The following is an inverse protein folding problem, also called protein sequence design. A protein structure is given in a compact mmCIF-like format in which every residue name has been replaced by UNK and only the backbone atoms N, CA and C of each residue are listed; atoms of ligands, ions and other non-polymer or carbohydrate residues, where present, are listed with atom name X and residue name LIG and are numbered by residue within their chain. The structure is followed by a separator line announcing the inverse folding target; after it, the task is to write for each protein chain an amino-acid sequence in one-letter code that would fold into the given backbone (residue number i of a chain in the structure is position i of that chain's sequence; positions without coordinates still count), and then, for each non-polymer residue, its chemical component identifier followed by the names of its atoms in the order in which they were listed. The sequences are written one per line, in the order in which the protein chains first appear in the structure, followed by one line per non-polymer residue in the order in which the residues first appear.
data_IF_866409034861
#
_entry.id   IF_866409034861
#
_cell.length_a   1.000
_cell.length_b   1.000
_cell.length_c   1.000
_cell.angle_alpha   90.00
_cell.angle_beta   90.00
_cell.angle_gamma   90.00
#
_symmetry.space_group_name_H-M   'P 1'
#
loop_
_entity.id
_entity.type
_entity.pdbx_description
1 polymer ?
#
# COMPACT_ATOMS: atom_id res chain seq x y z
N UNK A 1 77.95 -7.07 -56.67
CA UNK A 1 77.56 -8.06 -56.21
C UNK A 1 78.01 -7.75 -54.31
N UNK A 2 77.05 -7.59 -53.43
CA UNK A 2 77.26 -7.90 -51.84
C UNK A 2 75.93 -7.38 -51.05
N UNK A 3 75.05 -8.74 -50.42
CA UNK A 3 73.93 -8.98 -49.50
C UNK A 3 74.71 -8.44 -48.15
N UNK A 4 73.81 -7.54 -47.80
CA UNK A 4 73.81 -7.37 -46.01
C UNK A 4 72.54 -7.14 -45.91
N UNK A 5 71.55 -8.23 -45.77
CA UNK A 5 70.36 -8.77 -44.32
C UNK A 5 69.65 -7.63 -43.55
N UNK A 6 68.21 -7.80 -44.10
CA UNK A 6 67.14 -7.49 -43.51
C UNK A 6 67.02 -8.22 -42.37
N UNK A 7 67.37 -7.31 -40.77
CA UNK A 7 66.70 -7.66 -39.26
C UNK A 7 65.08 -7.15 -39.54
N UNK A 8 64.35 -8.60 -39.25
CA UNK A 8 62.67 -8.06 -38.67
C UNK A 8 62.62 -7.73 -37.35
N UNK A 9 62.29 -6.39 -37.21
CA UNK A 9 61.84 -5.56 -36.10
C UNK A 9 60.66 -6.71 -35.49
N UNK A 10 61.08 -7.30 -33.93
CA UNK A 10 60.02 -7.87 -33.80
C UNK A 10 59.22 -6.55 -32.93
N UNK A 11 58.09 -6.01 -33.20
CA UNK A 11 57.49 -5.19 -32.47
C UNK A 11 56.35 -6.17 -31.28
N UNK A 12 56.89 -6.27 -29.91
CA UNK A 12 56.08 -6.26 -29.37
C UNK A 12 54.83 -5.69 -29.10
N UNK A 13 53.92 -5.66 -29.31
CA UNK A 13 52.87 -4.91 -28.92
C UNK A 13 52.70 -5.25 -27.32
N UNK A 14 52.99 -4.37 -26.40
CA UNK A 14 52.47 -4.09 -24.84
C UNK A 14 51.00 -3.66 -25.21
N UNK A 15 50.19 -4.34 -24.86
CA UNK A 15 48.80 -3.89 -24.32
C UNK A 15 49.07 -3.44 -23.30
N UNK A 16 48.87 -2.38 -22.78
CA UNK A 16 48.99 -1.69 -21.68
C UNK A 16 47.29 -1.84 -21.75
N UNK A 17 47.03 -2.88 -20.51
CA UNK A 17 45.57 -2.33 -20.11
C UNK A 17 45.76 -0.76 -19.00
N UNK A 18 45.41 -0.34 -20.00
CA UNK A 18 45.13 1.36 -19.59
C UNK A 18 43.74 1.25 -18.05
N UNK A 19 44.74 0.89 -16.95
CA UNK A 19 43.61 1.30 -15.50
C UNK A 19 43.03 2.65 -15.81
N UNK A 20 41.96 2.85 -16.10
CA UNK A 20 41.20 3.99 -15.46
C UNK A 20 41.10 4.38 -14.58
N UNK A 21 41.64 5.23 -13.61
CA UNK A 21 40.87 5.04 -12.09
C UNK A 21 39.07 5.34 -11.88
N UNK A 22 39.06 4.63 -11.19
CA UNK A 22 37.34 4.21 -11.25
C UNK A 22 37.27 5.95 -10.70
N UNK A 23 35.95 6.57 -11.10
CA UNK A 23 35.65 7.99 -10.92
C UNK A 23 35.96 7.73 -9.07
N UNK A 24 35.37 8.23 -8.32
CA UNK A 24 35.09 8.41 -6.79
C UNK A 24 33.65 8.61 -7.16
N UNK A 25 32.99 7.13 -6.64
CA UNK A 25 31.67 7.21 -6.53
C UNK A 25 30.84 7.58 -4.88
N UNK A 26 29.82 7.68 -5.16
CA UNK A 26 28.89 7.64 -3.35
C UNK A 26 26.90 7.54 -3.79
N UNK A 27 26.73 7.09 -2.66
CA UNK A 27 25.15 6.49 -2.83
C UNK A 27 24.95 7.56 -1.72
N UNK A 28 23.43 7.67 -1.64
CA UNK A 28 22.35 8.37 -0.76
C UNK A 28 21.53 7.58 -0.68
N UNK A 29 21.01 7.96 0.75
CA UNK A 29 19.59 7.46 1.34
C UNK A 29 19.39 8.50 2.07
N UNK A 30 18.13 9.39 1.68
CA UNK A 30 17.18 10.35 2.14
C UNK A 30 16.14 10.33 3.17
N UNK A 31 16.22 10.01 4.31
CA UNK A 31 15.21 9.79 5.23
C UNK A 31 14.44 11.12 5.67
N UNK A 32 13.15 11.51 5.33
CA UNK A 32 12.39 12.63 5.43
C UNK A 32 11.38 12.46 6.39
N UNK A 33 11.61 13.09 7.71
CA UNK A 33 10.60 13.03 8.96
C UNK A 33 9.57 13.86 9.11
N UNK A 34 7.93 13.53 9.25
CA UNK A 34 7.70 15.10 9.77
C UNK A 34 7.21 14.01 11.11
N UNK A 35 7.52 14.98 12.22
CA UNK A 35 7.44 15.15 13.82
C UNK A 35 6.21 16.02 13.70
N UNK A 36 5.55 15.62 15.09
CA UNK A 36 4.53 16.45 15.16
C UNK A 36 4.86 17.74 15.57
N UNK A 37 6.32 18.48 15.94
CA UNK A 37 6.87 19.88 16.61
C UNK A 37 8.14 20.31 15.39
N UNK A 38 8.32 19.23 14.24
CA UNK A 38 9.97 19.45 13.60
C UNK A 38 9.62 18.64 12.55
N UNK A 39 9.73 19.02 10.93
CA UNK A 39 10.07 18.28 9.97
C UNK A 39 12.01 18.24 10.19
N UNK A 40 12.63 16.96 9.92
CA UNK A 40 13.60 16.78 9.52
C UNK A 40 14.13 15.73 8.46
N UNK A 41 15.03 15.89 7.79
CA UNK A 41 15.75 15.68 6.46
C UNK A 41 17.08 15.21 7.11
N UNK A 42 16.91 13.66 6.76
CA UNK A 42 18.46 12.67 7.33
C UNK A 42 19.64 12.15 6.49
N UNK A 43 20.33 12.57 6.31
CA UNK A 43 21.25 11.88 4.82
C UNK A 43 21.99 11.13 5.01
N UNK A 44 22.17 10.08 4.73
CA UNK A 44 23.16 9.25 4.46
C UNK A 44 24.17 8.82 3.45
N UNK A 45 25.29 9.35 3.37
CA UNK A 45 26.50 8.60 2.45
C UNK A 45 27.38 7.35 2.37
N UNK A 46 27.26 7.23 1.44
CA UNK A 46 27.99 5.31 1.59
C UNK A 46 29.04 5.47 -0.24
N UNK A 47 30.11 4.79 -0.09
CA UNK A 47 31.11 4.67 -0.57
C UNK A 47 32.30 5.64 -1.04
N UNK A 48 33.01 6.57 -1.78
CA UNK A 48 34.53 7.14 -1.62
C UNK A 48 34.69 8.08 -0.74
N UNK A 49 35.09 8.67 -0.05
CA UNK A 49 35.64 10.12 0.59
C UNK A 49 35.32 11.67 -0.86
N UNK A 50 35.07 12.76 -0.42
CA UNK A 50 35.31 13.32 -1.95
C UNK A 50 34.15 14.61 -1.20
N UNK A 51 34.61 15.82 -1.88
CA UNK A 51 33.85 16.90 -1.51
C UNK A 51 33.17 17.20 -2.68
N UNK A 52 31.17 17.15 -1.90
CA UNK A 52 30.06 17.35 -2.45
C UNK A 52 29.41 18.97 -2.65
N UNK A 53 29.14 19.36 -3.25
CA UNK A 53 28.35 20.71 -2.84
C UNK A 53 27.04 20.61 -3.30
N UNK A 54 26.22 20.92 -2.21
CA UNK A 54 24.98 20.30 -1.38
C UNK A 54 23.86 22.27 -2.01
N UNK A 55 22.71 21.94 -1.63
CA UNK A 55 22.16 23.62 -1.92
C UNK A 55 22.90 24.60 -0.84
N UNK A 56 23.07 24.46 -0.10
CA UNK A 56 23.71 25.30 0.91
C UNK A 56 24.82 25.52 1.37
N UNK A 57 25.77 24.33 1.22
CA UNK A 57 27.10 24.44 2.01
C UNK A 57 27.45 22.89 1.03
N UNK A 58 29.31 23.03 1.20
CA UNK A 58 29.98 21.84 0.81
C UNK A 58 30.31 20.83 1.59
N UNK A 59 29.79 19.77 0.87
CA UNK A 59 29.54 18.54 2.09
C UNK A 59 31.37 17.61 2.00
N UNK A 60 31.84 17.81 3.39
CA UNK A 60 32.68 16.60 3.02
C UNK A 60 32.78 15.40 3.79
N UNK A 61 32.77 14.25 3.06
CA UNK A 61 32.45 12.67 2.64
C UNK A 61 33.44 12.17 3.55
N UNK A 62 33.59 11.49 4.58
CA UNK A 62 34.78 10.97 5.22
C UNK A 62 34.63 9.83 5.99
N UNK A 63 35.46 8.95 5.57
CA UNK A 63 35.57 7.49 6.50
C UNK A 63 35.25 8.12 8.27
N UNK A 64 34.42 7.23 9.10
CA UNK A 64 34.29 7.64 10.45
C UNK A 64 35.48 7.69 11.15
N UNK A 65 36.02 8.95 11.74
CA UNK A 65 37.22 9.04 12.40
C UNK A 65 36.58 7.87 13.98
N UNK A 66 38.36 7.77 13.79
CA UNK A 66 38.84 5.97 14.83
C UNK A 66 38.02 6.89 16.29
N UNK A 67 37.47 5.94 17.08
CA UNK A 67 37.42 6.07 18.50
C UNK A 67 36.15 6.79 18.81
N UNK A 68 35.71 7.70 17.74
CA UNK A 68 34.12 7.95 17.94
C UNK A 68 33.10 7.22 17.70
N UNK A 69 31.98 7.03 18.48
CA UNK A 69 30.62 6.78 18.20
C UNK A 69 29.45 7.65 18.18
N UNK A 70 28.66 7.35 17.19
CA UNK A 70 27.24 8.16 17.62
C UNK A 70 26.11 7.02 17.37
N UNK A 71 24.88 7.87 18.26
CA UNK A 71 23.74 7.07 17.94
C UNK A 71 22.80 6.78 16.56
N UNK A 72 23.40 8.07 16.05
CA UNK A 72 22.93 8.31 14.96
C UNK A 72 23.79 7.97 13.41
N UNK A 73 24.81 7.20 14.09
CA UNK A 73 25.73 6.20 13.17
C UNK A 73 25.06 4.93 12.38
N UNK A 74 25.05 4.98 10.83
CA UNK A 74 24.70 3.63 10.53
C UNK A 74 26.38 2.80 9.97
N UNK A 75 26.54 1.44 10.42
CA UNK A 75 27.22 0.85 9.84
C UNK A 75 27.76 1.19 8.21
N UNK A 76 28.88 1.66 7.98
CA UNK A 76 30.07 1.68 6.20
C UNK A 76 29.35 2.94 6.05
N UNK A 77 28.60 3.89 6.25
CA UNK A 77 28.11 5.59 6.13
C UNK A 77 29.16 6.34 6.63
N UNK A 78 29.29 7.19 5.53
CA UNK A 78 30.36 8.42 5.20
C UNK A 78 29.93 9.01 6.47
N UNK A 79 30.92 9.65 7.20
CA UNK A 79 30.80 11.06 8.13
C UNK A 79 30.80 12.02 7.12
N UNK A 80 29.85 13.01 7.62
CA UNK A 80 29.49 14.51 6.74
C UNK A 80 29.96 15.69 7.26
N UNK A 81 30.89 16.14 7.68
CA UNK A 81 31.70 17.63 7.77
C UNK A 81 32.10 16.83 9.39
N UNK A 82 32.27 15.68 9.72
CA UNK A 82 32.64 15.32 10.88
C UNK A 82 31.10 14.94 11.57
N UNK A 83 30.34 15.18 11.11
CA UNK A 83 29.02 14.50 11.54
C UNK A 83 28.18 12.84 10.81
N UNK A 84 27.89 11.98 11.91
CA UNK A 84 27.49 10.81 11.49
C UNK A 84 26.42 10.80 10.15
N UNK A 85 25.98 11.98 9.95
CA UNK A 85 24.54 12.16 9.38
C UNK A 85 24.31 13.39 8.84
N UNK A 86 24.00 14.45 7.62
CA UNK A 86 23.94 15.67 7.09
C UNK A 86 21.81 15.54 7.78
N UNK A 87 21.79 16.31 9.04
CA UNK A 87 20.52 16.37 9.77
C UNK A 87 20.34 17.85 9.35
N UNK A 88 19.36 18.56 8.46
CA UNK A 88 18.36 19.36 8.27
C UNK A 88 17.16 19.78 9.43
N UNK A 89 17.30 20.22 9.71
CA UNK A 89 15.70 20.62 10.50
C UNK A 89 15.40 22.48 10.01
N UNK A 90 13.93 21.17 10.00
CA UNK A 90 12.85 22.67 9.44
C UNK A 90 11.53 22.57 10.88
N UNK A 91 10.94 24.09 10.54
CA UNK A 91 9.87 23.90 11.79
C UNK A 91 8.56 22.71 11.20
N UNK A 92 7.70 22.82 12.08
CA UNK A 92 6.62 21.57 11.92
C UNK A 92 5.99 22.02 10.39
N UNK A 93 5.60 20.96 9.73
CA UNK A 93 4.78 21.10 8.20
C UNK A 93 3.52 21.35 8.71
N UNK A 94 2.81 21.95 8.11
CA UNK A 94 1.48 22.48 8.56
C UNK A 94 0.39 21.09 7.84
N UNK A 95 0.55 20.26 6.73
CA UNK A 95 0.16 19.00 6.23
C UNK A 95 0.01 18.32 7.08
N UNK A 96 -1.12 17.90 7.45
CA UNK A 96 -1.46 16.67 8.31
C UNK A 96 -1.78 15.59 6.55
N UNK A 97 -0.73 14.61 6.63
CA UNK A 97 -1.28 13.47 5.47
C UNK A 97 -1.56 12.51 6.24
N UNK A 98 -1.66 12.27 7.06
CA UNK A 98 -2.44 11.33 7.59
C UNK A 98 -2.46 11.42 9.28
N UNK A 99 -3.50 10.41 9.61
CA UNK A 99 -3.71 10.07 11.29
C UNK A 99 -4.54 9.08 11.14
N UNK A 100 -4.16 8.61 12.80
CA UNK A 100 -4.60 7.05 13.64
C UNK A 100 -5.36 7.50 14.81
N UNK A 101 -6.87 7.22 14.58
CA UNK A 101 -7.02 7.65 15.88
C UNK A 101 -8.25 6.20 16.36
N UNK A 102 -8.44 5.99 17.92
CA UNK A 102 -9.21 4.73 18.42
C UNK A 102 -10.57 5.04 18.12
N UNK A 103 -11.26 4.50 17.70
CA UNK A 103 -13.16 4.76 17.87
C UNK A 103 -13.61 4.17 19.36
N UNK A 104 -14.43 5.64 19.45
CA UNK A 104 -15.38 5.16 20.62
C UNK A 104 -16.75 4.60 20.42
N UNK A 105 -17.21 3.59 20.94
CA UNK A 105 -16.76 2.89 21.97
C UNK A 105 -16.29 1.54 21.19
N UNK A 106 -15.80 1.11 20.52
CA UNK A 106 -15.02 -0.14 19.71
C UNK A 106 -13.75 -0.17 20.12
N UNK A 107 -13.10 1.05 20.48
CA UNK A 107 -11.57 0.81 20.08
C UNK A 107 -10.67 0.38 19.24
N UNK A 108 -11.56 0.39 17.61
CA UNK A 108 -11.00 -0.12 16.67
C UNK A 108 -10.16 1.06 16.42
N UNK A 109 -8.70 0.73 15.95
CA UNK A 109 -7.72 1.81 15.55
C UNK A 109 -8.59 1.95 13.74
N UNK A 110 -8.61 3.60 13.33
CA UNK A 110 -8.65 4.00 12.07
C UNK A 110 -7.90 4.71 11.49
N UNK A 111 -7.12 4.67 10.70
CA UNK A 111 -6.24 4.76 9.52
C UNK A 111 -6.42 6.45 8.52
N UNK A 112 -6.76 7.23 8.50
CA UNK A 112 -7.29 8.18 8.13
C UNK A 112 -6.02 8.98 7.03
N UNK A 113 -6.39 8.78 5.91
CA UNK A 113 -4.74 9.38 4.99
C UNK A 113 -5.66 10.70 3.96
N UNK A 114 -5.14 11.47 3.88
CA UNK A 114 -4.83 12.79 2.96
C UNK A 114 -4.39 12.86 2.00
N UNK A 115 -3.11 11.95 1.68
CA UNK A 115 -2.55 11.18 0.97
C UNK A 115 -2.46 9.62 0.93
N UNK A 116 -1.93 9.25 -0.11
CA UNK A 116 -1.57 7.77 -0.49
C UNK A 116 -0.23 7.83 0.85
N UNK A 117 -0.64 6.81 1.26
CA UNK A 117 -0.04 5.90 2.45
C UNK A 117 0.54 4.35 1.72
N UNK A 118 1.71 4.33 1.89
CA UNK A 118 2.37 2.79 1.66
C UNK A 118 2.17 1.85 2.61
N UNK A 119 2.36 2.21 3.80
CA UNK A 119 2.50 1.60 4.90
C UNK A 119 2.06 2.29 6.23
N UNK A 120 1.41 1.68 6.62
CA UNK A 120 1.12 2.03 8.42
C UNK A 120 1.15 0.90 9.13
N UNK A 121 2.23 1.77 10.24
CA UNK A 121 2.83 0.88 11.21
C UNK A 121 2.26 1.74 12.95
N UNK A 122 2.05 0.89 13.76
CA UNK A 122 1.82 0.79 15.09
C UNK A 122 2.95 0.52 16.00
N UNK A 123 2.81 1.43 17.04
CA UNK A 123 4.10 0.54 18.11
C UNK A 123 3.61 0.96 19.60
N UNK A 124 2.51 -0.16 20.63
CA UNK A 124 1.82 -0.07 21.62
C UNK A 124 2.62 0.54 22.88
N UNK A 125 4.17 0.33 22.73
CA UNK A 125 4.97 0.67 23.62
C UNK A 125 5.68 -0.76 24.39
N UNK A 126 5.47 -1.46 23.55
CA UNK A 126 6.59 -3.23 23.37
C UNK A 126 6.64 -3.58 22.03
N UNK A 127 5.92 -3.96 21.19
CA UNK A 127 5.86 -4.11 19.72
C UNK A 127 4.98 -3.52 18.94
N UNK A 128 5.58 -3.37 17.50
CA UNK A 128 4.91 -3.23 16.13
C UNK A 128 4.16 -4.08 15.71
N UNK A 129 3.26 -3.64 15.38
CA UNK A 129 2.00 -4.05 14.46
C UNK A 129 2.01 -3.10 12.93
N UNK A 130 1.62 -4.64 11.84
CA UNK A 130 1.48 -3.15 10.87
C UNK A 130 -0.28 -2.93 10.76
N UNK A 131 -0.95 -1.68 10.88
CA UNK A 131 -2.21 -1.63 10.39
C UNK A 131 -2.71 -1.75 9.18
N UNK A 132 -2.04 -1.02 8.10
CA UNK A 132 -2.41 -1.47 6.56
C UNK A 132 -1.09 -1.52 5.92
N UNK A 133 -1.34 -2.43 5.04
CA UNK A 133 -0.16 -2.43 3.92
C UNK A 133 -0.40 -1.50 2.62
N UNK A 134 -1.71 -0.44 2.75
CA UNK A 134 -1.14 0.45 1.82
C UNK A 134 -3.17 1.40 2.30
N UNK A 135 -2.98 2.72 2.09
CA UNK A 135 -4.44 3.46 2.16
C UNK A 135 -4.20 4.27 1.18
N UNK A 136 -5.26 4.61 0.23
CA UNK A 136 -5.32 5.58 -0.59
C UNK A 136 -5.73 7.18 -0.28
N UNK A 137 -5.30 8.35 -1.10
CA UNK A 137 -5.91 9.50 -0.85
C UNK A 137 -7.37 9.78 -0.09
N UNK A 138 -7.45 10.32 0.81
CA UNK A 138 -9.12 10.61 0.76
C UNK A 138 -9.62 9.59 1.44
N UNK A 139 -8.59 8.24 2.33
CA UNK A 139 -9.23 7.82 2.81
C UNK A 139 -9.25 6.77 4.21
N UNK A 140 -10.26 6.45 4.87
CA UNK A 140 -10.19 5.68 6.03
C UNK A 140 -10.65 4.19 5.96
N UNK A 141 -9.52 3.79 7.01
CA UNK A 141 -9.74 2.14 7.05
C UNK A 141 -9.21 1.89 7.92
N UNK A 142 -10.21 1.21 8.79
CA UNK A 142 -10.34 0.39 10.12
C UNK A 142 -8.81 -0.94 9.82
N UNK A 143 -8.39 -0.41 10.83
CA UNK A 143 -6.84 -1.46 11.00
C UNK A 143 -7.63 -2.59 11.65
N UNK A 144 -6.71 -3.79 10.96
CA UNK A 144 -6.81 -5.27 11.54
C UNK A 144 -5.37 -5.46 11.59
N UNK A 145 -4.30 -4.92 13.01
CA UNK A 145 -3.11 -4.74 13.52
C UNK A 145 -2.82 -6.12 13.17
N UNK A 146 -2.00 -6.82 12.77
CA UNK A 146 -0.89 -8.07 12.27
C UNK A 146 0.53 -7.36 13.18
N UNK A 147 0.26 -7.97 14.39
CA UNK A 147 2.08 -8.29 14.82
C UNK A 147 3.33 -8.33 13.89
N UNK A 148 3.93 -7.40 13.30
CA UNK A 148 5.39 -7.50 12.51
C UNK A 148 6.26 -6.27 12.55
N UNK A 149 7.21 -6.39 12.24
CA UNK A 149 8.41 -5.36 12.69
C UNK A 149 8.68 -4.48 10.98
N UNK A 150 8.42 -3.09 11.30
CA UNK A 150 8.16 -2.47 10.28
C UNK A 150 9.90 -2.83 8.85
N UNK A 151 9.07 -2.72 8.33
CA UNK A 151 10.12 -3.21 6.70
C UNK A 151 9.84 -1.60 5.79
N UNK A 152 10.57 -0.81 6.27
CA UNK A 152 10.39 0.55 5.39
C UNK A 152 11.13 0.78 4.21
N UNK A 153 10.20 0.85 3.29
CA UNK A 153 10.77 1.07 1.71
C UNK A 153 12.27 1.83 1.39
N UNK A 154 13.10 1.69 0.50
CA UNK A 154 14.11 2.85 0.39
C UNK A 154 15.15 2.99 1.66
N UNK A 155 15.44 1.88 2.91
CA UNK A 155 15.88 2.12 3.79
C UNK A 155 17.06 0.77 4.12
N UNK A 156 17.79 0.57 4.47
CA UNK A 156 18.42 -0.91 4.57
C UNK A 156 17.93 -1.10 6.29
N UNK A 157 17.90 -2.41 6.41
CA UNK A 157 17.63 -2.95 8.22
C UNK A 157 18.58 -1.73 8.88
N UNK A 158 19.80 -1.79 8.97
CA UNK A 158 20.60 -0.42 9.58
C UNK A 158 20.01 0.52 9.92
N UNK A 159 19.98 1.00 8.33
CA UNK A 159 19.88 2.57 8.20
C UNK A 159 18.12 2.66 9.20
N UNK A 160 16.85 1.93 8.82
CA UNK A 160 15.94 1.76 9.75
C UNK A 160 15.97 1.71 11.42
N UNK A 161 16.85 0.72 12.25
CA UNK A 161 16.82 0.78 13.29
C UNK A 161 17.40 2.31 13.69
N UNK A 162 18.24 2.79 13.15
CA UNK A 162 18.75 3.89 13.74
C UNK A 162 17.39 4.70 14.09
N UNK A 163 16.65 4.94 12.65
CA UNK A 163 15.46 5.73 12.33
C UNK A 163 14.11 5.34 13.59
N UNK A 164 14.03 4.04 13.29
CA UNK A 164 13.22 3.90 14.39
C UNK A 164 12.92 3.96 16.04
N UNK A 165 14.69 3.79 16.43
CA UNK A 165 15.34 4.01 17.33
C UNK A 165 14.97 5.69 17.94
N UNK A 166 15.45 6.53 16.84
CA UNK A 166 14.90 8.41 17.27
C UNK A 166 13.88 8.19 17.50
N UNK A 167 12.94 7.82 16.20
CA UNK A 167 11.35 7.64 17.01
C UNK A 167 10.82 7.46 18.31
N UNK A 168 11.42 6.10 18.58
CA UNK A 168 10.73 5.44 19.72
C UNK A 168 11.51 6.18 20.91
N UNK A 169 13.16 7.03 20.79
CA UNK A 169 13.20 7.83 21.95
C UNK A 169 12.27 8.88 22.42
N UNK A 170 11.83 9.69 21.25
CA UNK A 170 10.91 10.84 21.30
C UNK A 170 9.34 10.80 21.96
N UNK A 171 9.35 9.54 21.75
CA UNK A 171 7.69 8.50 22.18
C UNK A 171 6.77 9.46 23.87
N UNK A 172 8.20 9.74 24.75
CA UNK A 172 7.31 10.06 26.00
C UNK A 172 6.35 8.57 26.56
N UNK A 173 6.59 7.20 25.92
CA UNK A 173 5.97 6.69 26.59
C UNK A 173 4.57 6.58 25.47
N UNK A 174 4.47 7.95 25.02
CA UNK A 174 3.15 7.18 24.10
C UNK A 174 3.04 6.00 22.91
N UNK A 175 2.08 5.75 22.75
CA UNK A 175 1.97 4.74 21.14
C UNK A 175 2.99 5.47 20.21
N UNK A 176 3.40 4.61 18.96
CA UNK A 176 3.60 5.57 18.44
C UNK A 176 2.65 5.28 16.81
N UNK A 177 2.41 6.13 15.71
CA UNK A 177 1.91 5.28 14.53
C UNK A 177 2.63 6.09 13.31
N UNK A 178 3.97 4.73 12.67
CA UNK A 178 4.55 5.95 11.88
C UNK A 178 3.56 5.65 10.28
N UNK A 179 3.76 6.36 9.14
CA UNK A 179 3.06 6.32 7.85
C UNK A 179 4.18 6.40 7.47
N UNK A 180 4.36 5.43 6.06
CA UNK A 180 5.10 5.96 5.08
C UNK A 180 4.28 6.40 3.53
N UNK A 181 4.86 7.24 3.61
CA UNK A 181 3.93 8.60 2.34
C UNK A 181 4.49 8.02 1.12
N UNK A 182 3.79 8.23 0.12
CA UNK A 182 4.41 7.93 -1.66
C UNK A 182 3.37 9.04 -2.12
N UNK A 183 4.10 9.93 -3.39
CA UNK A 183 5.79 10.28 -3.22
C UNK A 183 6.22 11.11 -1.96
N UNK A 184 7.36 10.73 -1.83
CA UNK A 184 8.33 11.69 -1.00
C UNK A 184 8.26 13.03 -1.29
N UNK A 185 9.24 13.55 -0.57
CA UNK A 185 9.53 14.99 -0.80
C UNK A 185 10.83 14.95 -2.03
N UNK A 186 10.54 15.64 -2.97
CA UNK A 186 11.58 16.11 -3.95
C UNK A 186 12.86 15.79 -3.20
N UNK A 187 14.17 14.95 -4.00
CA UNK A 187 15.39 14.72 -3.68
C UNK A 187 15.95 16.52 -3.47
N UNK A 188 17.11 16.34 -2.47
CA UNK A 188 18.22 17.44 -2.64
C UNK A 188 19.00 17.45 -3.90
N UNK A 189 19.17 18.26 -4.40
CA UNK A 189 20.48 18.64 -5.46
C UNK A 189 21.65 18.57 -4.67
N UNK A 190 22.68 17.93 -5.71
CA UNK A 190 23.80 17.42 -5.02
C UNK A 190 25.10 17.41 -5.60
N UNK A 191 26.06 18.12 -6.21
CA UNK A 191 26.83 17.76 -7.25
C UNK A 191 28.56 17.70 -6.78
N UNK A 192 29.33 16.55 -7.31
CA UNK A 192 28.35 15.79 -8.36
C UNK A 192 27.20 14.58 -7.79
N UNK A 193 26.30 14.43 -8.91
CA UNK A 193 24.78 13.90 -7.82
C UNK A 193 25.93 12.37 -7.92
N UNK A 194 24.55 11.76 -6.98
CA UNK A 194 24.95 10.25 -6.67
C UNK A 194 24.67 8.89 -7.76
N UNK A 195 25.31 7.95 -7.57
CA UNK A 195 24.82 7.07 -8.17
C UNK A 195 23.81 6.82 -8.10
N UNK A 196 23.47 6.10 -6.51
CA UNK A 196 21.91 5.97 -6.35
C UNK A 196 21.60 6.94 -4.90
N UNK A 197 19.85 7.12 -5.53
CA UNK A 197 19.46 8.06 -4.24
C UNK A 197 18.27 7.23 -3.92
N UNK A 198 18.30 6.67 -2.26
CA UNK A 198 17.17 5.98 -2.18
C UNK A 198 16.36 7.23 -1.67
N UNK A 199 15.36 6.80 -1.04
CA UNK A 199 14.28 7.65 -0.15
C UNK A 199 13.01 7.10 0.40
N UNK A 200 13.18 7.79 1.65
CA UNK A 200 11.93 7.47 3.07
C UNK A 200 11.33 8.60 3.09
N UNK A 201 9.79 8.47 3.20
CA UNK A 201 9.34 9.49 3.59
C UNK A 201 8.08 9.06 4.69
N UNK A 202 8.52 9.47 6.16
CA UNK A 202 8.34 9.07 7.03
C UNK A 202 7.11 10.44 7.72
N UNK A 203 6.35 10.19 8.39
CA UNK A 203 5.36 10.73 9.48
C UNK A 203 5.04 9.92 10.51
N UNK A 204 5.53 10.77 12.07
CA UNK A 204 5.40 9.97 13.12
C UNK A 204 3.90 10.86 13.83
N UNK A 205 3.36 10.04 14.51
CA UNK A 205 2.16 10.54 15.11
C UNK A 205 2.44 9.99 16.70
N UNK A 206 2.73 10.91 17.53
CA UNK A 206 2.28 10.08 19.06
C UNK A 206 1.13 10.30 19.53
N UNK A 207 1.06 9.31 20.46
CA UNK A 207 -0.53 9.02 20.92
C UNK A 207 -1.49 8.53 19.71
N UNK A 208 -2.63 8.07 20.45
CA UNK A 208 -3.82 7.88 19.42
C UNK A 208 -5.19 8.43 20.09
N UNK A 209 -5.38 9.53 19.48
CA UNK A 209 -6.75 9.79 20.52
C UNK A 209 -8.09 9.38 19.95
N UNK A 210 -8.92 9.13 21.34
CA UNK A 210 -9.69 8.63 21.05
C UNK A 210 -11.18 9.81 20.21
N UNK A 211 -11.60 9.22 19.57
CA UNK A 211 -12.51 10.16 18.57
C UNK A 211 -13.68 9.34 18.55
N UNK A 212 -15.36 10.01 18.48
CA UNK A 212 -16.58 9.34 17.55
C UNK A 212 -15.94 9.31 16.10
N UNK A 213 -15.79 7.94 15.29
CA UNK A 213 -15.33 8.69 14.00
C UNK A 213 -17.07 8.27 13.67
N UNK A 214 -17.65 9.06 12.61
CA UNK A 214 -18.60 8.43 11.56
C UNK A 214 -18.56 7.56 10.53
N UNK A 215 -18.76 6.30 10.46
CA UNK A 215 -18.49 5.44 9.15
C UNK A 215 -17.35 4.78 9.60
N UNK A 216 -16.21 4.39 10.61
CA UNK A 216 -15.44 3.81 10.28
C UNK A 216 -16.07 2.29 11.14
N UNK A 217 -16.37 1.50 10.02
CA UNK A 217 -16.99 -0.13 9.90
C UNK A 217 -15.66 -0.09 8.48
N UNK A 218 -15.21 -1.71 8.88
CA UNK A 218 -14.38 -2.38 7.81
C UNK A 218 -15.64 -2.67 7.08
N UNK A 219 -16.40 -2.03 6.10
CA UNK A 219 -17.62 -1.80 5.09
C UNK A 219 -17.63 -3.28 5.01
N UNK A 220 -19.28 -3.92 5.55
CA UNK A 220 -18.70 -4.99 5.60
C UNK A 220 -19.80 -5.82 4.57
N UNK A 221 -19.68 -6.43 3.63
CA UNK A 221 -20.44 -7.09 2.63
C UNK A 221 -22.37 -7.20 3.21
N UNK A 222 -23.18 -6.73 2.75
CA UNK A 222 -24.51 -6.68 3.25
C UNK A 222 -25.38 -7.25 2.64
N UNK A 223 -26.14 -8.18 2.57
CA UNK A 223 -27.30 -8.39 1.74
C UNK A 223 -28.74 -6.99 1.56
N UNK A 224 -28.63 -6.99 0.79
CA UNK A 224 -29.63 -5.82 0.61
C UNK A 224 -30.77 -6.48 0.11
N UNK A 225 -30.68 -7.50 -1.00
CA UNK A 225 -31.85 -8.27 -1.10
C UNK A 225 -31.53 -9.58 -1.83
N UNK A 226 -32.51 -10.92 -1.65
CA UNK A 226 -32.47 -12.40 -1.96
C UNK A 226 -34.03 -12.28 -2.18
N UNK A 227 -34.23 -12.90 -3.09
CA UNK A 227 -35.53 -13.94 -3.65
C UNK A 227 -35.21 -14.80 -4.52
N UNK A 228 -36.59 -15.51 -4.75
CA UNK A 228 -36.68 -16.69 -5.88
C UNK A 228 -37.12 -15.83 -7.19
N UNK A 229 -37.24 -14.87 -7.34
CA UNK A 229 -37.90 -14.03 -8.66
C UNK A 229 -36.98 -12.45 -8.92
N UNK A 230 -36.68 -12.73 -10.23
CA UNK A 230 -36.38 -11.30 -10.55
C UNK A 230 -36.76 -11.44 -12.49
N UNK A 231 -36.49 -10.13 -12.64
CA UNK A 231 -36.68 -9.98 -14.68
C UNK A 231 -35.61 -10.71 -15.02
N UNK A 232 -34.45 -11.47 -14.62
CA UNK A 232 -33.81 -12.12 -15.52
C UNK A 232 -34.09 -13.71 -16.04
N UNK A 233 -34.01 -13.54 -17.43
CA UNK A 233 -34.78 -14.27 -18.19
C UNK A 233 -34.13 -15.39 -18.66
N UNK A 234 -32.14 -15.39 -18.96
CA UNK A 234 -31.65 -16.44 -19.62
C UNK A 234 -31.67 -17.63 -18.18
N UNK A 235 -30.98 -18.67 -19.02
CA UNK A 235 -30.69 -19.72 -17.61
C UNK A 235 -29.00 -20.22 -17.18
N UNK A 236 -27.93 -19.00 -17.97
CA UNK A 236 -27.13 -18.92 -17.43
C UNK A 236 -27.02 -18.10 -16.32
N UNK A 237 -25.89 -18.43 -15.24
CA UNK A 237 -25.74 -17.51 -13.68
C UNK A 237 -25.42 -15.87 -14.65
N UNK A 238 -25.48 -14.74 -13.97
CA UNK A 238 -25.33 -13.49 -14.55
C UNK A 238 -24.55 -12.76 -13.46
N UNK A 239 -23.49 -12.41 -13.29
CA UNK A 239 -22.91 -11.63 -12.57
C UNK A 239 -22.78 -9.98 -12.96
N UNK A 240 -23.31 -8.86 -11.65
CA UNK A 240 -23.29 -7.83 -11.93
C UNK A 240 -22.67 -6.80 -10.69
N UNK A 241 -21.74 -5.77 -11.40
CA UNK A 241 -20.69 -5.03 -10.80
C UNK A 241 -21.58 -3.02 -11.20
N UNK A 242 -22.65 -2.43 -10.22
CA UNK A 242 -22.67 -1.29 -10.01
C UNK A 242 -21.93 -0.79 -9.55
N UNK A 243 -20.87 0.53 -9.87
CA UNK A 243 -19.77 1.61 -9.10
C UNK A 243 -20.32 2.98 -9.38
N UNK A 244 -21.61 2.87 -10.11
CA UNK A 244 -22.01 4.39 -10.15
C UNK A 244 -23.07 4.55 -10.77
N UNK A 245 -24.32 5.51 -10.56
CA UNK A 245 -25.17 5.61 -10.21
C UNK A 245 -26.25 4.80 -11.69
N UNK A 246 -25.26 5.65 -13.10
CA UNK A 246 -25.57 5.11 -14.31
C UNK A 246 -24.97 2.94 -14.52
N UNK A 247 -24.44 2.63 -14.27
CA UNK A 247 -24.70 1.47 -14.08
C UNK A 247 -25.87 0.68 -13.18
N UNK A 248 -25.85 0.95 -11.99
CA UNK A 248 -26.99 0.19 -10.98
C UNK A 248 -28.37 0.85 -12.42
N UNK A 249 -28.94 2.40 -12.94
CA UNK A 249 -30.20 1.93 -13.44
C UNK A 249 -29.91 0.83 -14.78
N UNK A 250 -29.07 0.15 -15.01
CA UNK A 250 -29.31 -1.18 -15.87
C UNK A 250 -29.51 -2.25 -15.38
N UNK A 251 -29.68 -2.20 -13.76
CA UNK A 251 -29.82 -3.38 -13.04
C UNK A 251 -31.18 -3.66 -12.34
N UNK A 252 -31.66 -2.09 -12.22
CA UNK A 252 -33.03 -1.77 -11.59
C UNK A 252 -33.75 -2.53 -12.55
N UNK A 253 -33.81 -2.57 -13.26
CA UNK A 253 -34.93 -3.65 -14.72
C UNK A 253 -34.92 -4.73 -14.62
N UNK A 254 -33.93 -5.58 -14.13
CA UNK A 254 -33.79 -6.75 -14.04
C UNK A 254 -34.47 -6.95 -11.89
N UNK A 255 -34.24 -5.98 -10.95
CA UNK A 255 -34.91 -5.60 -9.85
C UNK A 255 -35.48 -4.57 -9.63
N UNK A 256 -37.05 -4.48 -9.81
CA UNK A 256 -37.86 -3.22 -9.79
C UNK A 256 -38.15 -2.77 -8.55
N UNK A 257 -37.75 -3.70 -7.65
CA UNK A 257 -38.02 -3.43 -5.81
C UNK A 257 -36.34 -3.05 -5.68
N UNK A 258 -35.38 -2.94 -6.45
CA UNK A 258 -34.19 -2.48 -5.65
C UNK A 258 -34.05 -1.23 -4.96
N UNK A 259 -33.47 -1.16 -4.03
CA UNK A 259 -33.59 -0.55 -2.99
C UNK A 259 -33.05 0.92 -3.63
N UNK A 260 -32.78 2.50 -2.86
CA UNK A 260 -32.65 3.51 -3.70
C UNK A 260 -31.23 3.16 -2.78
N UNK A 261 -29.65 3.83 -3.43
CA UNK A 261 -28.26 3.60 -3.10
C UNK A 261 -27.58 5.05 -3.35
N UNK A 262 -26.75 4.65 -2.84
CA UNK A 262 -25.63 6.24 -2.76
C UNK A 262 -24.27 5.36 -2.81
N UNK A 263 -23.63 5.97 -4.02
CA UNK A 263 -22.35 5.17 -4.37
C UNK A 263 -21.39 5.96 -4.12
N UNK A 264 -21.37 6.57 -2.90
CA UNK A 264 -20.20 7.47 -2.47
C UNK A 264 -19.05 6.32 -1.92
N UNK A 265 -19.01 5.12 -1.30
CA UNK A 265 -17.77 4.72 -0.43
C UNK A 265 -18.56 2.83 -0.72
N UNK A 266 -19.48 2.69 -1.12
CA UNK A 266 -19.83 1.54 -1.55
C UNK A 266 -20.23 1.04 -3.26
N UNK A 267 -19.80 -0.06 -3.59
CA UNK A 267 -20.83 -0.45 -4.82
C UNK A 267 -21.40 -1.64 -4.90
N UNK A 268 -22.38 -2.03 -5.80
CA UNK A 268 -23.32 -2.79 -5.80
C UNK A 268 -22.81 -4.34 -6.56
N UNK A 269 -22.94 -5.56 -5.62
CA UNK A 269 -22.77 -6.51 -6.55
C UNK A 269 -24.32 -7.47 -6.64
N UNK A 270 -24.51 -8.32 -7.75
CA UNK A 270 -25.42 -9.16 -8.29
C UNK A 270 -24.90 -9.70 -8.33
N UNK A 271 -25.97 -11.57 -7.98
CA UNK A 271 -25.75 -12.45 -8.82
C UNK A 271 -27.31 -13.03 -9.01
N UNK A 272 -27.42 -13.22 -10.30
CA UNK A 272 -28.67 -14.09 -10.77
C UNK A 272 -27.86 -15.41 -11.60
N UNK A 273 -29.11 -16.42 -10.37
CA UNK A 273 -28.18 -17.83 -10.85
C UNK A 273 -28.90 -18.34 -12.45
N UNK A 274 -29.40 -17.52 -13.10
CA UNK A 274 -30.81 -17.80 -14.55
C UNK A 274 -32.04 -18.38 -14.27
N UNK A 275 -32.75 -18.56 -14.97
CA UNK A 275 -34.11 -19.32 -14.87
C UNK A 275 -33.88 -20.68 -14.02
N UNK A 276 -34.70 -21.04 -13.66
CA UNK A 276 -35.19 -22.24 -13.01
C UNK A 276 -36.40 -22.96 -13.39
N UNK A 277 -36.85 -24.59 -13.48
CA UNK A 277 -37.82 -24.83 -14.18
C UNK A 277 -38.98 -25.05 -12.70
N UNK A 278 -38.47 -25.08 -11.46
CA UNK A 278 -39.72 -24.92 -10.40
C UNK A 278 -39.21 -23.73 -9.66
N UNK A 279 -40.06 -24.14 -8.25
CA UNK A 279 -39.85 -23.55 -6.93
C UNK A 279 -38.45 -24.46 -6.36
N UNK A 280 -38.27 -23.97 -5.26
CA UNK A 280 -37.04 -24.81 -4.22
C UNK A 280 -35.72 -24.24 -4.55
N UNK A 281 -35.49 -23.86 -5.79
CA UNK A 281 -33.98 -23.27 -5.98
C UNK A 281 -33.69 -21.91 -5.40
N UNK A 282 -32.87 -21.45 -4.35
CA UNK A 282 -32.38 -20.61 -3.55
C UNK A 282 -30.11 -20.25 -4.07
N UNK A 283 -30.28 -19.14 -3.41
CA UNK A 283 -28.98 -18.75 -3.78
C UNK A 283 -28.85 -18.20 -2.24
N UNK A 284 -27.79 -17.73 -1.41
CA UNK A 284 -27.37 -17.24 -0.11
C UNK A 284 -26.41 -16.89 0.20
N UNK A 285 -26.28 -15.73 0.61
CA UNK A 285 -24.55 -15.14 0.67
C UNK A 285 -23.90 -15.97 1.74
N UNK A 286 -22.56 -16.49 2.21
CA UNK A 286 -22.05 -16.71 2.68
C UNK A 286 -20.81 -16.04 3.15
N UNK A 287 -19.80 -16.14 2.05
CA UNK A 287 -18.68 -14.66 2.68
C UNK A 287 -17.87 -14.18 1.74
N UNK A 288 -17.35 -12.95 1.76
CA UNK A 288 -16.97 -12.46 0.97
C UNK A 288 -15.38 -11.75 1.40
N UNK A 289 -14.34 -11.49 0.59
CA UNK A 289 -12.94 -11.48 0.82
C UNK A 289 -12.39 -10.49 -0.61
N UNK A 290 -11.85 -9.60 -0.28
CA UNK A 290 -11.56 -8.26 -1.00
C UNK A 290 -9.98 -8.86 -1.41
N UNK A 291 -9.86 -9.17 -2.82
CA UNK A 291 -8.20 -9.26 -3.30
C UNK A 291 -7.62 -8.12 -3.86
N UNK A 292 -6.87 -7.08 -3.45
CA UNK A 292 -6.64 -6.05 -4.60
C UNK A 292 -8.09 -5.04 -4.85
N UNK A 293 -8.24 -4.99 -5.74
CA UNK A 293 -9.53 -4.32 -6.89
C UNK A 293 -10.68 -5.73 -6.74
N UNK A 294 -10.90 -6.70 -6.60
CA UNK A 294 -11.47 -8.03 -7.44
C UNK A 294 -11.98 -8.08 -5.71
N UNK A 295 -13.94 -8.43 -5.79
CA UNK A 295 -14.27 -9.42 -4.66
C UNK A 295 -14.57 -10.55 -4.86
N UNK A 296 -14.42 -11.45 -3.83
CA UNK A 296 -14.26 -12.64 -4.35
C UNK A 296 -15.70 -13.04 -3.16
N UNK A 297 -16.53 -13.61 -3.63
CA UNK A 297 -17.75 -13.40 -3.09
C UNK A 297 -18.22 -15.39 -2.75
N UNK A 298 -18.33 -15.80 -1.82
CA UNK A 298 -18.89 -17.20 -1.72
C UNK A 298 -20.06 -17.40 -1.64
N UNK A 299 -21.41 -18.21 -2.03
CA UNK A 299 -22.51 -18.54 -1.77
C UNK A 299 -22.54 -19.89 -1.66
N UNK A 300 -24.10 -20.14 -1.15
CA UNK A 300 -24.17 -21.76 -1.12
C UNK A 300 -25.56 -21.43 -2.18
N UNK A 301 -26.01 -22.34 -3.09
CA UNK A 301 -26.64 -22.67 -3.83
C UNK A 301 -27.47 -23.71 -3.40
N UNK A 302 -29.05 -23.48 -3.53
CA UNK A 302 -29.83 -24.73 -2.90
C UNK A 302 -30.47 -25.25 -4.33
N UNK A 303 -30.65 -26.61 -4.31
CA UNK A 303 -31.72 -27.19 -5.41
C UNK A 303 -32.80 -27.94 -4.50
N UNK A 304 -33.89 -27.86 -4.85
CA UNK A 304 -35.04 -28.98 -4.29
C UNK A 304 -34.57 -30.54 -4.41
N UNK A 305 -34.89 -31.13 -3.74
CA UNK A 305 -34.82 -32.77 -3.68
C UNK A 305 -35.06 -33.50 -4.49
N UNK A 306 -34.57 -34.48 -5.34
CA UNK A 306 -35.19 -35.24 -5.77
C UNK A 306 -36.56 -35.80 -5.45
N UNK A 307 -37.66 -35.78 -5.86
CA UNK A 307 -38.91 -36.56 -5.73
C UNK A 307 -39.76 -35.21 -5.02
N UNK A 308 -38.96 -34.28 -4.47
CA UNK A 308 -39.78 -33.22 -3.76
C UNK A 308 -41.07 -32.76 -4.45
N UNK A 309 -42.13 -32.29 -3.17
CA UNK A 309 -43.02 -31.55 -4.37
C UNK A 309 -43.01 -30.27 -4.68
N UNK A 310 -42.48 -29.83 -5.53
CA UNK A 310 -42.37 -28.44 -5.64
C UNK A 310 -42.89 -27.52 -6.65
N UNK A 311 -43.61 -26.37 -6.38
CA UNK A 311 -44.70 -25.41 -7.29
C UNK A 311 -43.45 -25.60 -8.60
N UNK A 312 -44.69 -25.76 -9.64
CA UNK A 312 -44.04 -26.37 -11.21
C UNK A 312 -44.53 -25.03 -11.91
N UNK A 313 -43.25 -23.43 -11.59
CA UNK A 313 -43.44 -22.39 -11.64
C UNK A 313 -42.00 -21.82 -12.40
N UNK A 314 -41.48 -21.22 -13.14
CA UNK A 314 -40.53 -21.19 -13.78
C UNK A 314 -39.86 -19.37 -11.88
N UNK A 315 -38.94 -20.05 -11.68
CA UNK A 315 -38.29 -18.93 -11.03
C UNK A 315 -36.83 -18.06 -12.02
N UNK A 316 -36.14 -17.37 -11.36
CA UNK A 316 -35.20 -16.76 -11.24
C UNK A 316 -34.04 -16.27 -9.92
N UNK A 317 -33.67 -16.93 -9.41
CA UNK A 317 -33.49 -16.69 -7.70
C UNK A 317 -31.98 -15.58 -8.06
N UNK A 318 -32.11 -14.51 -7.29
CA UNK A 318 -30.97 -13.54 -6.98
C UNK A 318 -30.84 -13.43 -5.42
N UNK A 319 -29.66 -12.49 -5.76
CA UNK A 319 -28.78 -12.34 -4.71
C UNK A 319 -28.17 -11.23 -4.71
N UNK A 320 -28.75 -9.94 -4.18
CA UNK A 320 -28.08 -8.48 -4.13
C UNK A 320 -27.46 -8.02 -2.84
N UNK A 321 -26.27 -7.81 -3.46
CA UNK A 321 -25.19 -7.17 -2.43
C UNK A 321 -24.76 -5.87 -2.34
N UNK A 322 -24.69 -4.90 -1.19
CA UNK A 322 -23.80 -3.61 -0.82
C UNK A 322 -22.42 -4.53 -0.67
N UNK A 323 -21.36 -4.00 -1.22
CA UNK A 323 -19.72 -3.96 -0.96
C UNK A 323 -18.73 -2.55 -1.03
N UNK A 324 -18.46 -2.67 0.24
CA UNK A 324 -17.34 -1.76 -0.21
C UNK A 324 -16.30 -1.11 -1.16
N UNK A 325 -16.01 -0.25 -1.45
CA UNK A 325 -15.47 0.74 -2.15
C UNK A 325 -15.88 0.39 -3.97
N UNK A 326 -15.09 0.62 -4.41
CA UNK A 326 -15.29 1.13 -6.33
C UNK A 326 -14.30 -0.37 -6.53
N UNK A 327 -14.83 -1.55 -6.56
CA UNK A 327 -13.94 -2.47 -7.24
C UNK A 327 -13.81 -2.43 -8.80
N UNK A 328 -12.61 -2.96 -9.45
CA UNK A 328 -12.77 -3.52 -10.88
C UNK A 328 -13.18 -4.62 -11.27
N UNK A 329 -13.68 -5.81 -10.31
CA UNK A 329 -14.39 -7.33 -10.91
C UNK A 329 -15.13 -7.57 -8.95
N UNK A 330 -15.92 -8.56 -9.55
CA UNK A 330 -16.50 -9.36 -8.83
C UNK A 330 -16.13 -10.55 -9.03
N UNK A 331 -16.48 -11.55 -8.37
CA UNK A 331 -16.38 -13.07 -8.54
C UNK A 331 -17.05 -13.60 -7.53
N UNK A 332 -18.21 -14.38 -8.11
CA UNK A 332 -18.97 -15.33 -7.39
C UNK A 332 -18.59 -16.97 -7.23
N UNK A 333 -18.49 -17.49 -6.43
CA UNK A 333 -18.13 -18.55 -6.22
C UNK A 333 -19.05 -19.40 -5.43
N UNK A 334 -19.00 -20.90 -5.46
CA UNK A 334 -20.11 -21.92 -4.90
C UNK A 334 -19.06 -22.11 -3.52
N UNK A 335 -19.30 -23.02 -2.33
CA UNK A 335 -18.78 -23.49 -1.24
C UNK A 335 -17.52 -24.54 -1.64
N UNK A 336 -17.70 -25.05 -2.64
CA UNK A 336 -16.34 -25.92 -3.30
C UNK A 336 -15.27 -24.97 -3.93
N UNK A 337 -15.43 -23.84 -4.09
CA UNK A 337 -14.47 -22.86 -4.99
C UNK A 337 -14.41 -22.85 -6.45
N UNK A 338 -15.69 -23.24 -6.69
CA UNK A 338 -16.18 -22.99 -8.27
C UNK A 338 -16.40 -21.41 -8.55
N UNK A 339 -15.92 -20.96 -9.81
CA UNK A 339 -16.80 -19.75 -10.32
C UNK A 339 -18.07 -20.62 -10.98
N UNK A 340 -19.19 -19.54 -9.71
CA UNK A 340 -20.21 -18.70 -10.86
C UNK A 340 -20.54 -18.04 -11.77
N UNK A 341 -20.01 -17.05 -11.89
CA UNK A 341 -20.02 -15.86 -12.55
C UNK A 341 -19.08 -14.73 -12.23
N UNK A 342 -18.92 -13.85 -12.94
CA UNK A 342 -18.16 -12.89 -12.92
C UNK A 342 -18.59 -11.50 -13.56
N UNK A 343 -18.43 -10.55 -12.51
CA UNK A 343 -19.04 -8.92 -13.14
C UNK A 343 -17.82 -7.91 -12.78
N UNK A 344 -17.86 -7.41 -14.02
CA UNK A 344 -16.46 -6.34 -14.12
C UNK A 344 -17.18 -4.87 -13.86
N UNK A 345 -16.87 -4.18 -13.44
CA UNK A 345 -17.25 -2.42 -13.57
C UNK A 345 -16.95 -2.56 -14.61
N UNK A 346 -18.17 -1.53 -15.42
CA UNK A 346 -17.96 -0.92 -17.20
C UNK A 346 -17.20 0.38 -16.75
N UNK A 347 -16.18 0.46 -17.33
CA UNK A 347 -15.22 1.53 -17.65
C UNK A 347 -16.16 2.40 -18.45
N UNK A 348 -16.27 3.58 -18.21
CA UNK A 348 -16.49 4.66 -19.15
C UNK A 348 -15.56 5.44 -20.04
#
# INVERSE_FOLDING_TARGET
MKRLLALPLLLLGLSACVFEPQRPYYNVTDVQMFFPDSSERWLYFYGDSMLVVGEQRSLSLEPKPEGQNNVWEVKEALWVNKEPVLREVSPRSNRTVARTVSTIPSGNLVVQADQEIKSAWYYDGSRWYQLSASVGVNRQVVARPEARTPDLDGLTGAEEQVVLREVLARRGNRPVVLYEITPPLPRLRLEPGPFLYRQAGLVVQYGVPQEIVVNPEPARVEVLGQGSQSGYSDTSPLAYLATTPISYSRFRNLLPDAPNFAFNDASLAALFIGQKPTGGYSVRFVSARQQGSTWEITVSLTSPAPGSVVTQVITSPYLLLQIPGKPSKVVFRDTSGRVIAEGTALVQ
#
